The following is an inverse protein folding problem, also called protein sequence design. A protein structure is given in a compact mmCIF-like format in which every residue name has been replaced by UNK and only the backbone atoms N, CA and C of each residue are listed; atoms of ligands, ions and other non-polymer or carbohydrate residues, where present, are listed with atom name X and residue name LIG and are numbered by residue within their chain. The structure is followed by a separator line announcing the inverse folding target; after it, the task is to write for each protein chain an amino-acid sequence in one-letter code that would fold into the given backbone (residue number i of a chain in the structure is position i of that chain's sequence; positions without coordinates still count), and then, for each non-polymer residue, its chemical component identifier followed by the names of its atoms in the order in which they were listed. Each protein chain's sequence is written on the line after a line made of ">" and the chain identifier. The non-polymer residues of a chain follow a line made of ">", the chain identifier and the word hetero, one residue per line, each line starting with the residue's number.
data_IF_294327066637
#
_entry.id   IF_294327066637
#
_cell.length_a   1.000
_cell.length_b   1.000
_cell.length_c   1.000
_cell.angle_alpha   90.00
_cell.angle_beta   90.00
_cell.angle_gamma   90.00
#
_symmetry.space_group_name_H-M   'P 1'
#
loop_
_entity.id
_entity.type
_entity.pdbx_description
1 polymer ?
#
# COMPACT_ATOMS: atom_id res chain seq x y z
N UNK A 1 48.59 65.35 16.52
CA UNK A 1 47.47 65.30 17.17
C UNK A 1 46.11 65.42 16.29
N UNK A 2 45.24 64.71 15.70
CA UNK A 2 43.99 64.68 14.96
C UNK A 2 43.44 63.40 14.88
N UNK A 3 42.89 62.81 15.92
CA UNK A 3 41.57 61.73 16.13
C UNK A 3 40.54 62.09 14.87
N UNK A 4 40.27 61.37 13.78
CA UNK A 4 39.06 61.19 13.22
C UNK A 4 38.64 60.30 13.36
N UNK A 5 37.22 60.44 14.26
CA UNK A 5 35.91 59.36 14.34
C UNK A 5 35.00 59.77 13.40
N UNK A 6 34.41 58.41 12.80
CA UNK A 6 33.00 58.44 12.21
C UNK A 6 33.26 57.00 10.99
N UNK A 7 32.11 56.41 10.84
CA UNK A 7 30.72 56.32 11.45
C UNK A 7 30.47 54.67 11.19
N UNK A 8 29.47 54.52 11.72
CA UNK A 8 28.57 52.98 11.76
C UNK A 8 28.14 52.79 10.38
N UNK A 9 28.11 51.35 10.01
CA UNK A 9 27.16 50.99 8.77
C UNK A 9 26.41 49.60 9.18
N UNK A 10 25.85 48.94 10.09
CA UNK A 10 25.57 47.44 10.17
C UNK A 10 24.86 46.82 9.32
N UNK A 11 24.87 45.88 8.55
CA UNK A 11 24.31 45.37 7.75
C UNK A 11 23.93 43.94 7.99
N UNK A 12 22.88 44.08 8.65
CA UNK A 12 21.85 42.99 9.28
C UNK A 12 21.17 42.22 8.02
N UNK A 13 22.08 41.24 7.48
CA UNK A 13 21.47 39.96 6.54
C UNK A 13 20.55 39.33 6.84
N UNK A 14 19.15 39.98 6.06
CA UNK A 14 18.05 39.21 6.61
C UNK A 14 17.82 37.63 5.89
N UNK A 15 18.51 36.80 6.24
CA UNK A 15 18.55 35.15 6.02
C UNK A 15 16.92 34.73 5.86
N UNK A 16 16.64 35.18 4.45
CA UNK A 16 15.78 34.04 4.32
C UNK A 16 15.58 32.53 4.42
N UNK A 17 15.27 31.68 5.59
CA UNK A 17 15.45 30.70 5.93
C UNK A 17 13.64 30.05 5.32
N UNK A 18 14.43 29.84 3.59
CA UNK A 18 13.21 29.03 2.92
C UNK A 18 13.22 27.56 3.91
N UNK A 19 12.32 27.15 4.66
CA UNK A 19 11.39 25.91 5.19
C UNK A 19 11.15 25.08 4.03
N UNK A 20 11.55 24.41 3.39
CA UNK A 20 11.59 23.57 2.44
C UNK A 20 9.97 22.42 2.72
N UNK A 21 9.08 23.18 3.61
CA UNK A 21 8.66 21.46 3.53
C UNK A 21 8.08 20.81 2.20
N UNK A 22 9.37 19.78 2.81
CA UNK A 22 8.63 18.28 1.91
C UNK A 22 7.40 17.99 2.03
N UNK A 23 6.58 18.49 0.90
CA UNK A 23 5.28 17.80 1.33
C UNK A 23 5.32 16.61 1.33
N UNK A 24 4.40 16.32 2.24
CA UNK A 24 4.48 14.66 2.67
C UNK A 24 3.03 13.97 1.24
N UNK A 25 4.37 13.41 -0.05
CA UNK A 25 3.42 12.97 -1.46
C UNK A 25 3.78 11.50 -0.90
N UNK A 26 4.10 11.17 0.39
CA UNK A 26 4.66 9.58 0.47
C UNK A 26 3.32 8.59 0.75
N UNK A 27 2.90 7.38 0.53
CA UNK A 27 2.19 6.40 1.24
C UNK A 27 2.18 6.63 3.01
N UNK A 28 1.22 5.62 3.75
CA UNK A 28 1.69 5.22 5.08
C UNK A 28 3.30 4.90 5.25
N UNK A 29 3.96 4.96 6.53
CA UNK A 29 5.23 4.94 6.64
C UNK A 29 4.98 3.59 6.87
N UNK A 30 6.17 3.16 6.52
CA UNK A 30 6.60 1.13 5.96
C UNK A 30 6.95 0.64 8.03
N UNK A 31 6.10 -0.05 8.78
CA UNK A 31 6.27 -0.25 9.58
C UNK A 31 7.80 -1.01 10.12
N UNK A 32 8.04 -0.40 11.86
CA UNK A 32 9.80 -1.34 11.72
C UNK A 32 9.65 -2.47 12.26
N UNK A 33 10.73 -3.02 11.57
CA UNK A 33 11.25 -4.44 12.33
C UNK A 33 11.55 -4.27 13.81
N UNK A 34 11.28 -4.91 14.85
CA UNK A 34 11.41 -5.07 15.77
C UNK A 34 10.02 -4.15 16.59
N UNK A 35 8.92 -3.95 15.64
CA UNK A 35 8.02 -3.15 16.15
C UNK A 35 6.83 -4.07 16.92
N UNK A 36 5.71 -3.76 17.74
CA UNK A 36 5.12 -4.62 18.11
C UNK A 36 3.90 -4.35 17.60
N UNK A 37 2.83 -5.31 17.24
CA UNK A 37 1.92 -5.37 16.25
C UNK A 37 0.83 -3.91 17.30
N UNK A 38 0.31 -3.23 18.75
CA UNK A 38 0.38 -2.25 18.65
C UNK A 38 0.59 -1.15 18.22
N UNK A 39 1.90 -0.82 18.31
CA UNK A 39 2.81 -0.27 17.26
C UNK A 39 2.56 0.27 15.48
N UNK A 40 2.13 -1.06 14.71
CA UNK A 40 1.72 -1.32 13.48
C UNK A 40 0.18 -1.09 13.61
N UNK A 41 -0.55 -1.09 14.53
CA UNK A 41 -1.96 -0.48 14.46
C UNK A 41 -2.35 0.88 14.54
N UNK A 42 -1.36 1.60 15.42
CA UNK A 42 -1.27 3.03 15.30
C UNK A 42 -0.69 3.98 14.23
N UNK A 43 0.17 2.65 13.64
CA UNK A 43 0.23 3.40 12.56
C UNK A 43 -0.85 2.98 11.30
N UNK A 44 -1.24 1.40 10.67
CA UNK A 44 -2.00 1.02 9.69
C UNK A 44 -3.32 1.08 9.89
N UNK A 45 -3.90 1.26 11.49
CA UNK A 45 -5.32 0.99 11.92
C UNK A 45 -5.33 -0.50 12.01
N UNK A 46 -6.34 -1.01 12.31
CA UNK A 46 -6.91 -2.59 12.62
C UNK A 46 -6.49 -3.27 11.46
N UNK A 47 -5.74 -4.61 11.81
CA UNK A 47 -6.01 -5.61 11.42
C UNK A 47 -7.21 -5.91 10.32
N UNK A 48 -6.87 -6.32 8.97
CA UNK A 48 -7.78 -7.14 8.32
C UNK A 48 -8.04 -8.31 8.14
N UNK A 49 -6.93 -9.18 8.16
CA UNK A 49 -6.86 -10.52 8.54
C UNK A 49 -5.66 -10.95 8.84
N UNK A 50 -5.55 -12.31 9.74
CA UNK A 50 -4.53 -12.37 10.34
C UNK A 50 -3.94 -14.37 10.24
N UNK A 51 -3.37 -14.41 9.10
CA UNK A 51 -2.82 -15.93 9.22
C UNK A 51 -1.67 -16.85 10.00
N UNK A 52 -1.65 -17.45 10.40
CA UNK A 52 -1.03 -18.77 11.33
C UNK A 52 0.47 -18.68 10.45
N UNK A 53 1.30 -18.68 10.76
CA UNK A 53 2.59 -19.32 9.94
C UNK A 53 3.10 -20.52 10.72
N UNK A 54 4.00 -21.29 10.48
CA UNK A 54 4.39 -22.98 10.56
C UNK A 54 5.27 -23.20 12.08
N UNK A 55 6.31 -21.83 12.02
CA UNK A 55 7.25 -21.39 13.22
C UNK A 55 6.50 -20.37 14.31
N UNK A 56 5.22 -20.56 14.56
CA UNK A 56 4.45 -19.90 15.47
C UNK A 56 4.39 -18.37 15.08
N UNK A 57 5.05 -17.80 14.41
CA UNK A 57 4.47 -16.19 13.48
C UNK A 57 3.42 -16.65 13.10
N UNK A 58 2.99 -15.08 12.33
CA UNK A 58 1.64 -14.38 12.12
C UNK A 58 1.80 -14.01 10.77
N UNK A 59 1.09 -13.64 9.62
CA UNK A 59 0.96 -12.91 8.50
C UNK A 59 -0.11 -11.90 8.61
N UNK A 60 0.12 -10.72 8.84
CA UNK A 60 -1.07 -9.96 9.06
C UNK A 60 -1.41 -9.25 7.96
N UNK A 61 -2.27 -8.98 7.16
CA UNK A 61 -3.15 -7.93 6.91
C UNK A 61 -3.57 -6.58 7.05
N UNK A 62 -3.23 -5.15 6.41
CA UNK A 62 -3.57 -3.85 7.07
C UNK A 62 -4.01 -3.00 5.63
N UNK A 63 -5.29 -2.91 5.98
CA UNK A 63 -5.29 -1.73 4.95
C UNK A 63 -5.60 -0.30 5.38
N UNK A 64 -4.65 0.45 4.31
CA UNK A 64 -4.79 1.51 5.08
C UNK A 64 -5.68 2.73 4.78
N UNK A 65 -6.20 3.42 5.52
CA UNK A 65 -7.37 4.02 5.73
C UNK A 65 -7.33 5.49 4.98
N UNK A 66 -6.34 6.25 4.54
CA UNK A 66 -5.74 7.04 3.55
C UNK A 66 -5.71 6.72 2.21
N UNK A 67 -5.72 5.56 1.59
CA UNK A 67 -5.34 5.48 0.15
C UNK A 67 -5.23 3.95 -0.21
N UNK A 68 -5.76 3.84 -1.40
CA UNK A 68 -5.43 2.17 -1.51
C UNK A 68 -3.74 1.87 -1.81
N UNK A 69 -3.80 1.38 -0.33
CA UNK A 69 -2.62 0.30 0.28
C UNK A 69 -2.74 -0.30 1.10
N UNK A 70 -2.07 -1.52 1.15
CA UNK A 70 -2.40 -2.82 1.79
C UNK A 70 -0.76 -3.13 1.96
N UNK A 71 -0.97 -3.67 3.41
CA UNK A 71 0.62 -4.19 3.79
C UNK A 71 0.42 -5.48 4.27
N UNK A 72 1.08 -6.25 3.78
CA UNK A 72 1.55 -7.63 4.35
C UNK A 72 2.75 -7.43 5.78
N UNK A 73 2.65 -7.73 7.03
CA UNK A 73 3.50 -7.47 7.72
C UNK A 73 3.56 -9.22 8.33
N UNK A 74 4.93 -9.36 8.36
CA UNK A 74 4.87 -10.35 9.42
C UNK A 74 5.33 -10.82 10.89
N UNK A 75 4.89 -11.76 11.65
CA UNK A 75 5.67 -10.90 12.95
C UNK A 75 5.98 -12.46 13.15
N UNK A 76 6.77 -12.55 14.15
CA UNK A 76 7.41 -13.75 15.18
C UNK A 76 6.79 -14.16 15.65
N UNK A 77 6.96 -15.28 16.84
CA UNK A 77 6.30 -15.66 17.55
C UNK A 77 6.15 -14.80 19.02
N UNK A 78 6.99 -14.04 19.11
CA UNK A 78 7.13 -13.00 20.49
C UNK A 78 6.88 -11.62 19.79
N UNK A 79 5.61 -11.82 18.82
CA UNK A 79 4.96 -10.55 18.25
C UNK A 79 5.43 -9.67 17.85
N UNK A 80 6.96 -9.50 17.75
CA UNK A 80 7.79 -8.72 17.21
C UNK A 80 7.60 -8.78 15.52
N UNK A 81 7.89 -7.32 14.82
CA UNK A 81 7.57 -7.46 13.36
C UNK A 81 9.17 -7.56 12.93
N UNK A 82 9.16 -8.70 11.71
CA UNK A 82 10.29 -8.97 11.03
C UNK A 82 10.31 -8.66 9.52
N UNK A 83 8.93 -8.64 8.80
CA UNK A 83 9.40 -7.96 7.67
C UNK A 83 7.42 -7.13 7.47
N UNK A 84 7.83 -6.11 7.05
CA UNK A 84 6.86 -5.33 6.31
C UNK A 84 6.55 -5.22 4.94
N UNK A 85 5.27 -5.26 4.20
CA UNK A 85 5.56 -5.31 2.69
C UNK A 85 4.02 -4.46 2.22
N UNK A 86 4.17 -3.86 1.54
CA UNK A 86 3.17 -2.73 0.63
C UNK A 86 3.38 -3.97 -0.34
N UNK A 87 1.77 -4.23 -0.70
CA UNK A 87 1.38 -5.38 -1.82
C UNK A 87 1.05 -5.11 -2.55
N UNK A 88 0.04 -4.17 -2.82
CA UNK A 88 -0.55 -3.44 -4.20
C UNK A 88 0.19 -2.99 -5.07
N UNK A 89 0.97 -3.55 -5.81
CA UNK A 89 1.70 -3.05 -7.29
C UNK A 89 1.73 -3.77 -7.79
N UNK A 90 2.14 -3.75 -9.36
CA UNK A 90 2.69 -4.38 -10.35
C UNK A 90 3.12 -5.64 -10.54
N UNK A 91 4.10 -5.51 -9.63
CA UNK A 91 5.48 -6.82 -9.32
C UNK A 91 4.57 -7.88 -9.18
N UNK A 92 3.95 -7.32 -7.31
CA UNK A 92 2.98 -8.30 -6.94
C UNK A 92 1.95 -8.89 -7.80
N UNK A 93 1.12 -7.92 -7.99
CA UNK A 93 0.27 -8.68 -9.34
C UNK A 93 0.53 -9.66 -10.17
N UNK A 94 2.12 -9.48 -10.50
CA UNK A 94 2.28 -10.65 -12.24
C UNK A 94 2.26 -11.77 -11.33
N UNK A 95 2.31 -12.09 -10.24
CA UNK A 95 2.65 -13.37 -9.11
C UNK A 95 1.36 -13.76 -9.11
N UNK A 96 0.26 -13.09 -9.19
CA UNK A 96 -1.09 -13.64 -9.38
C UNK A 96 -1.67 -14.53 -10.60
N UNK A 97 -1.67 -15.90 -10.77
CA UNK A 97 -1.48 -16.74 -11.90
C UNK A 97 -2.70 -17.53 -11.27
N UNK A 98 -3.21 -18.37 -12.53
CA UNK A 98 -4.44 -18.83 -12.65
C UNK A 98 -4.02 -20.46 -12.54
N UNK A 99 -5.18 -21.02 -11.12
CA UNK A 99 -5.16 -21.89 -10.54
C UNK A 99 -4.22 -21.78 -9.20
N UNK A 100 -4.26 -20.56 -8.61
CA UNK A 100 -4.12 -20.28 -7.64
C UNK A 100 -5.74 -20.12 -6.62
N UNK A 101 -5.65 -20.24 -5.84
CA UNK A 101 -6.50 -20.71 -4.44
C UNK A 101 -6.88 -19.04 -4.31
N UNK A 102 -8.13 -18.72 -3.32
CA UNK A 102 -8.79 -17.27 -2.59
C UNK A 102 -7.07 -17.45 -1.83
N UNK A 103 -7.29 -18.05 -0.80
CA UNK A 103 -6.25 -17.69 0.29
C UNK A 103 -4.91 -17.75 -0.35
N UNK A 104 -4.45 -17.82 -1.19
CA UNK A 104 -2.85 -17.68 -2.22
C UNK A 104 -2.85 -16.59 -2.43
N UNK A 105 -4.43 -15.90 -2.99
CA UNK A 105 -4.36 -14.69 -3.32
C UNK A 105 -4.39 -13.57 -2.14
N UNK A 106 -5.24 -13.81 -0.89
CA UNK A 106 -5.28 -13.10 0.22
C UNK A 106 -3.80 -12.81 0.49
N UNK A 107 -3.03 -13.94 0.90
CA UNK A 107 -1.74 -14.19 1.30
C UNK A 107 -0.69 -13.33 0.55
N UNK A 108 -0.95 -13.15 -0.69
CA UNK A 108 -0.29 -12.78 -1.88
C UNK A 108 -0.25 -10.87 -1.86
N UNK A 109 -1.43 -10.23 -1.93
CA UNK A 109 -1.93 -8.94 -2.10
C UNK A 109 -2.78 -8.84 -1.29
N UNK A 110 -3.44 -9.12 -0.15
CA UNK A 110 -4.24 -9.16 0.51
C UNK A 110 -6.31 -9.10 0.02
N UNK A 111 -6.87 -8.94 0.56
CA UNK A 111 -8.45 -8.27 0.35
C UNK A 111 -8.51 -7.30 -0.32
N UNK A 112 -9.17 -7.66 -1.87
CA UNK A 112 -9.41 -6.86 -2.54
C UNK A 112 -10.39 -5.50 -1.98
N UNK A 113 -10.03 -4.23 -2.93
CA UNK A 113 -11.38 -3.16 -2.73
C UNK A 113 -12.96 -3.27 -2.62
N UNK A 114 -13.20 -4.54 -3.52
CA UNK A 114 -14.73 -4.60 -3.82
C UNK A 114 -14.51 -6.12 -4.43
N UNK A 115 -15.64 -6.97 -3.96
CA UNK A 115 -15.82 -7.63 -4.40
C UNK A 115 -16.92 -8.38 -4.77
N UNK A 116 -17.56 -8.70 -6.38
CA UNK A 116 -18.59 -8.82 -7.42
C UNK A 116 -19.15 -10.25 -7.85
N UNK A 117 -20.38 -10.43 -8.19
CA UNK A 117 -20.46 -11.54 -9.42
C UNK A 117 -19.78 -11.35 -10.31
N UNK A 118 -19.18 -12.46 -11.19
CA UNK A 118 -17.88 -11.99 -12.55
C UNK A 118 -19.54 -12.33 -13.85
N UNK A 119 -20.48 -12.34 -13.14
CA UNK A 119 -21.69 -13.30 -14.25
C UNK A 119 -21.38 -14.51 -13.90
N UNK A 120 -22.80 -14.94 -14.85
CA UNK A 120 -23.16 -16.28 -15.08
C UNK A 120 -22.29 -17.57 -15.00
N UNK A 121 -21.47 -17.52 -15.96
CA UNK A 121 -20.25 -18.27 -16.04
C UNK A 121 -18.86 -18.32 -15.34
N UNK A 122 -19.10 -17.18 -14.79
CA UNK A 122 -17.83 -16.90 -14.14
C UNK A 122 -18.05 -16.83 -12.28
N UNK A 123 -16.93 -17.08 -11.56
CA UNK A 123 -16.74 -16.43 -10.00
C UNK A 123 -17.00 -15.50 -9.83
N UNK A 124 -16.64 -15.02 -8.46
CA UNK A 124 -15.95 -13.66 -8.05
C UNK A 124 -15.18 -13.22 -9.03
N UNK A 125 -15.20 -11.35 -9.06
CA UNK A 125 -14.16 -10.71 -9.48
C UNK A 125 -13.91 -10.06 -8.28
N UNK A 126 -12.94 -10.24 -7.75
CA UNK A 126 -12.31 -9.24 -6.96
C UNK A 126 -11.30 -7.73 -7.58
N UNK A 127 -11.36 -6.86 -7.42
CA UNK A 127 -10.83 -5.61 -7.51
C UNK A 127 -10.13 -5.10 -6.85
N UNK A 128 -9.18 -4.43 -7.28
CA UNK A 128 -8.04 -3.86 -6.68
C UNK A 128 -7.73 -2.64 -7.43
N UNK A 129 -7.72 -1.85 -6.17
CA UNK A 129 -7.31 -0.12 -6.26
C UNK A 129 -6.08 -0.20 -5.55
N UNK A 130 -5.10 1.04 -6.89
CA UNK A 130 -3.66 0.89 -6.27
C UNK A 130 -3.23 2.25 -6.62
N UNK A 131 -2.13 2.70 -6.49
CA UNK A 131 -1.60 3.82 -6.93
C UNK A 131 -0.73 3.74 -8.06
N UNK A 132 -1.69 4.53 -9.26
CA UNK A 132 -0.83 4.25 -10.43
C UNK A 132 -1.22 5.94 -11.27
N UNK A 133 -0.78 6.21 -12.52
CA UNK A 133 -0.64 7.48 -13.48
C UNK A 133 -1.60 7.07 -14.08
N UNK A 134 -2.07 5.63 -15.15
CA UNK A 134 -2.60 5.13 -15.78
C UNK A 134 -3.73 4.95 -16.07
N UNK A 135 -4.45 5.40 -14.80
CA UNK A 135 -6.14 5.54 -14.36
C UNK A 135 -6.73 3.86 -14.75
N UNK A 136 -5.48 2.70 -13.83
CA UNK A 136 -5.73 1.51 -14.45
C UNK A 136 -6.50 1.17 -12.37
N UNK A 137 -7.02 -0.19 -12.21
CA UNK A 137 -7.37 -1.22 -11.46
C UNK A 137 -6.66 -2.44 -11.83
N UNK A 138 -6.65 -3.73 -11.10
CA UNK A 138 -6.29 -4.65 -11.17
C UNK A 138 -7.27 -5.30 -10.71
N UNK A 139 -7.64 -7.04 -10.95
CA UNK A 139 -8.42 -7.36 -11.22
C UNK A 139 -8.47 -8.32 -11.18
N UNK A 140 -8.82 -9.96 -10.33
CA UNK A 140 -8.59 -11.21 -10.33
C UNK A 140 -10.24 -11.75 -10.57
N UNK A 141 -10.33 -12.58 -11.49
CA UNK A 141 -11.36 -13.67 -11.70
C UNK A 141 -11.12 -15.28 -11.38
N UNK A 142 -12.48 -15.38 -10.58
CA UNK A 142 -12.01 -16.99 -9.67
C UNK A 142 -12.95 -17.92 -10.67
N UNK A 143 -12.79 -19.28 -11.17
CA UNK A 143 -13.91 -19.88 -11.18
C UNK A 143 -15.20 -20.26 -11.07
N UNK A 144 -15.95 -20.88 -11.57
CA UNK A 144 -17.49 -20.91 -11.07
C UNK A 144 -17.59 -21.19 -9.99
N UNK A 145 -17.04 -22.13 -9.32
CA UNK A 145 -16.87 -22.89 -7.94
C UNK A 145 -16.44 -21.79 -7.27
N UNK A 146 -15.67 -21.13 -7.31
CA UNK A 146 -14.62 -19.87 -6.59
C UNK A 146 -13.39 -20.11 -5.94
N UNK A 147 -12.49 -21.82 -6.53
CA UNK A 147 -11.90 -22.24 -6.03
C UNK A 147 -10.77 -21.60 -6.27
N UNK A 148 -10.47 -21.53 -7.78
CA UNK A 148 -9.26 -21.16 -8.27
C UNK A 148 -9.21 -19.80 -9.15
N UNK A 149 -8.11 -19.07 -8.99
CA UNK A 149 -8.17 -17.74 -9.98
C UNK A 149 -8.09 -18.03 -11.56
N UNK A 150 -9.02 -17.82 -12.69
CA UNK A 150 -9.62 -18.00 -13.83
C UNK A 150 -9.06 -17.48 -14.84
N UNK A 151 -8.50 -15.90 -14.35
CA UNK A 151 -7.77 -15.12 -14.78
C UNK A 151 -7.18 -13.99 -13.99
N UNK A 152 -6.32 -13.31 -14.43
CA UNK A 152 -6.29 -11.91 -13.49
C UNK A 152 -5.58 -10.85 -14.67
N UNK A 153 -5.71 -9.68 -14.81
CA UNK A 153 -5.48 -8.35 -15.51
C UNK A 153 -5.24 -7.23 -14.61
N UNK A 154 -4.77 -5.99 -15.35
CA UNK A 154 -4.60 -4.79 -15.05
C UNK A 154 -5.72 -4.48 -16.11
N UNK A 155 -6.70 -3.63 -15.84
CA UNK A 155 -7.61 -3.11 -16.69
C UNK A 155 -7.82 -1.62 -16.57
N UNK A 156 -8.14 -1.10 -17.83
CA UNK A 156 -8.39 1.18 -17.70
C UNK A 156 -9.93 0.69 -16.63
N UNK A 157 -9.93 1.79 -16.05
CA UNK A 157 -11.23 2.41 -15.13
C UNK A 157 -12.06 2.45 -16.21
N UNK A 158 -13.40 2.18 -15.42
CA UNK A 158 -14.52 2.85 -16.98
C UNK A 158 -14.87 3.93 -17.41
N UNK A 159 -14.31 4.52 -16.32
CA UNK A 159 -14.54 6.12 -16.58
C UNK A 159 -13.29 6.95 -17.43
N UNK A 160 -11.89 6.02 -17.33
CA UNK A 160 -11.17 6.49 -18.56
C UNK A 160 -11.31 5.74 -19.90
N UNK A 161 -12.02 4.72 -20.22
CA UNK A 161 -12.19 3.94 -21.14
C UNK A 161 -12.88 4.40 -21.84
N UNK A 162 -13.87 5.56 -22.02
CA UNK A 162 -14.75 6.13 -22.41
C UNK A 162 -14.06 7.52 -23.11
N UNK A 163 -12.88 8.31 -22.21
CA UNK A 163 -12.46 9.65 -22.58
C UNK A 163 -11.39 9.12 -23.71
N UNK A 164 -11.01 7.64 -23.89
CA UNK A 164 -10.04 7.22 -25.11
C UNK A 164 -10.77 6.76 -26.31
N UNK A 165 -11.91 7.04 -26.37
CA UNK A 165 -12.98 6.52 -27.59
C UNK A 165 -13.54 7.66 -28.27
#
# INVERSE_FOLDING_TARGET
>A
MRKIWRRTSAAVGAACVVVLAAGCAGGPPTPQVGATQAQVEAQLGTPKATFPLPDGGRQVEFNYVRGPFTYIVFFDAAGKVVEAVQVLNETNFRQVRPGMTQEQVLRLIGHPFQTSPAGRRAGELWTYTYRNTQCQWFQVQFSPDNATVASAAITLLPHCERASS
#
